data_IF_134240701151
#
_entry.id   IF_134240701151
#
_cell.length_a   1.000
_cell.length_b   1.000
_cell.length_c   1.000
_cell.angle_alpha   90.00
_cell.angle_beta   90.00
_cell.angle_gamma   90.00
#
_symmetry.space_group_name_H-M   'P 1'
#
loop_
_entity.id
_entity.type
_entity.pdbx_description
1 polymer ?
#
# COMPACT_ATOMS: atom_id res chain seq x y z
N UNK A 1 -13.96 14.96 21.99
CA UNK A 1 -13.02 14.95 22.89
C UNK A 1 -12.57 13.47 23.19
N UNK A 2 -11.13 13.12 22.98
CA UNK A 2 -10.70 11.83 23.03
C UNK A 2 -9.93 11.98 24.18
N UNK A 3 -9.67 10.91 25.21
CA UNK A 3 -9.00 10.61 26.46
C UNK A 3 -8.67 9.23 26.11
N UNK A 4 -7.33 9.22 25.85
CA UNK A 4 -6.74 7.91 25.97
C UNK A 4 -6.07 7.60 27.10
N UNK A 5 -6.23 8.02 28.17
CA UNK A 5 -5.67 7.78 29.51
C UNK A 5 -7.17 7.38 30.34
N UNK A 6 -7.07 5.90 31.08
CA UNK A 6 -8.82 5.66 31.55
C UNK A 6 -9.66 4.87 30.62
N UNK A 7 -9.36 2.99 30.93
CA UNK A 7 -10.23 2.39 31.75
C UNK A 7 -11.62 1.66 31.16
N UNK A 8 -11.51 1.38 29.89
CA UNK A 8 -12.81 0.69 29.36
C UNK A 8 -12.47 0.15 28.03
N UNK A 9 -11.26 -0.73 27.74
CA UNK A 9 -10.94 -1.71 26.99
C UNK A 9 -10.12 -2.87 26.98
N UNK A 10 -10.68 -4.02 26.58
CA UNK A 10 -10.19 -4.99 26.57
C UNK A 10 -8.85 -5.44 26.33
N UNK A 11 -7.47 -5.19 26.37
CA UNK A 11 -6.36 -5.57 26.68
C UNK A 11 -6.01 -6.63 25.86
N UNK A 12 -6.39 -7.35 26.79
CA UNK A 12 -6.67 -9.30 26.63
C UNK A 12 -7.31 -9.67 25.09
N UNK A 13 -8.13 -8.75 24.26
CA UNK A 13 -8.16 -9.16 22.80
C UNK A 13 -6.97 -8.45 22.06
N UNK A 14 -6.52 -7.51 22.44
CA UNK A 14 -5.54 -7.24 21.24
C UNK A 14 -4.30 -7.59 21.51
N UNK A 15 -3.90 -8.39 22.88
CA UNK A 15 -2.97 -9.04 23.28
C UNK A 15 -2.93 -10.54 22.27
N UNK A 16 -4.12 -11.24 22.32
CA UNK A 16 -4.59 -12.12 21.73
C UNK A 16 -4.22 -12.12 20.21
N UNK A 17 -4.57 -11.22 19.57
CA UNK A 17 -3.82 -10.54 18.29
C UNK A 17 -2.76 -10.78 18.04
N UNK A 18 -1.77 -9.62 18.82
CA UNK A 18 -0.76 -9.85 19.20
C UNK A 18 0.09 -11.01 18.93
N UNK A 19 -0.12 -11.72 20.07
CA UNK A 19 -0.26 -13.41 20.15
C UNK A 19 -0.21 -14.04 18.70
N UNK A 20 -1.52 -14.27 18.08
CA UNK A 20 -1.76 -14.72 16.90
C UNK A 20 -0.48 -14.40 15.83
N UNK A 21 -0.39 -12.86 15.42
CA UNK A 21 0.66 -12.47 14.67
C UNK A 21 2.05 -12.55 14.22
N UNK A 22 2.52 -13.18 16.04
CA UNK A 22 3.71 -14.25 15.74
C UNK A 22 3.85 -15.45 14.89
N UNK A 23 2.76 -16.09 14.87
CA UNK A 23 2.32 -17.29 13.99
C UNK A 23 2.31 -16.97 12.78
N UNK A 24 1.06 -15.67 12.96
CA UNK A 24 0.59 -15.38 11.40
C UNK A 24 0.69 -14.03 10.53
N UNK A 25 2.57 -14.05 10.50
CA UNK A 25 2.95 -13.02 10.54
C UNK A 25 2.50 -12.29 8.77
N UNK A 26 2.07 -13.00 8.19
CA UNK A 26 1.48 -12.45 7.02
C UNK A 26 0.37 -11.46 7.18
N UNK A 27 -0.80 -12.09 7.56
CA UNK A 27 -2.16 -11.79 7.89
C UNK A 27 -2.34 -10.87 8.72
N UNK A 28 -1.18 -10.70 9.81
CA UNK A 28 -0.61 -9.29 10.51
C UNK A 28 0.05 -8.52 10.23
N UNK A 29 0.97 -8.64 8.95
CA UNK A 29 0.82 -7.11 8.04
C UNK A 29 -0.31 -6.85 7.51
N UNK A 30 -1.55 -8.11 6.53
CA UNK A 30 -2.39 -7.00 6.20
C UNK A 30 -3.26 -6.21 7.00
N UNK A 31 -3.27 -6.76 7.99
CA UNK A 31 -4.38 -6.68 9.19
C UNK A 31 -3.71 -5.02 9.93
N UNK A 32 -2.14 -4.67 9.53
CA UNK A 32 -1.59 -3.24 9.95
C UNK A 32 -1.68 -2.66 8.94
N UNK A 33 -1.35 -3.19 7.46
CA UNK A 33 -2.40 -1.91 6.69
C UNK A 33 -3.60 -1.85 7.01
N UNK A 34 -4.82 -2.47 6.41
CA UNK A 34 -6.10 -2.32 6.97
C UNK A 34 -6.07 -1.08 8.19
N UNK A 35 -5.69 -1.55 9.68
CA UNK A 35 -5.44 -0.74 10.62
C UNK A 35 -4.54 0.34 10.66
N UNK A 36 -3.95 0.86 9.65
CA UNK A 36 -3.42 2.40 9.14
C UNK A 36 -4.11 3.27 8.26
N UNK A 37 -4.36 2.24 7.66
CA UNK A 37 -5.93 3.06 6.79
C UNK A 37 -7.20 3.33 7.58
N UNK A 38 -7.54 2.48 8.35
CA UNK A 38 -8.68 3.03 9.30
C UNK A 38 -8.44 4.21 10.18
N UNK A 39 -7.15 4.14 10.73
CA UNK A 39 -6.89 5.43 11.36
C UNK A 39 -6.62 6.77 10.60
N UNK A 40 -6.76 6.48 9.39
CA UNK A 40 -6.50 7.82 8.19
C UNK A 40 -8.06 7.50 8.11
N UNK A 41 -8.79 7.20 8.43
CA UNK A 41 -10.29 7.03 7.81
C UNK A 41 -11.35 8.27 8.12
N UNK A 42 -12.15 9.17 7.54
CA UNK A 42 -13.26 10.28 8.14
C UNK A 42 -14.55 9.22 8.28
N UNK A 43 -15.28 10.64 9.09
CA UNK A 43 -16.97 9.48 9.50
C UNK A 43 -17.07 9.66 8.20
N UNK A 44 -17.03 10.80 6.94
CA UNK A 44 -18.16 10.40 5.92
C UNK A 44 -17.62 9.23 5.02
N UNK A 45 -16.07 8.89 4.90
CA UNK A 45 -15.82 7.92 4.15
C UNK A 45 -16.14 6.20 4.80
N UNK A 46 -16.37 6.72 6.48
CA UNK A 46 -16.64 4.82 6.85
C UNK A 46 -17.72 4.32 6.44
N UNK A 47 -18.88 5.76 5.97
CA UNK A 47 -20.31 4.97 5.41
C UNK A 47 -20.46 4.46 3.86
N UNK A 48 -19.22 4.85 3.39
CA UNK A 48 -18.89 3.87 2.09
C UNK A 48 -18.23 3.06 1.94
N UNK A 49 -17.50 2.95 3.15
CA UNK A 49 -16.11 1.41 2.81
C UNK A 49 -16.50 0.49 4.00
N UNK A 50 -17.64 0.55 5.00
CA UNK A 50 -17.83 -0.60 5.89
C UNK A 50 -18.19 -1.64 5.11
N UNK A 51 -18.43 -2.27 3.97
CA UNK A 51 -18.07 -3.22 2.92
C UNK A 51 -17.29 -3.57 2.21
N UNK A 52 -16.15 -2.84 2.58
CA UNK A 52 -14.52 -2.96 1.92
C UNK A 52 -14.27 -4.46 2.33
N UNK A 53 -13.38 -4.71 1.64
CA UNK A 53 -12.87 -6.38 2.18
C UNK A 53 -11.60 -6.23 3.40
N UNK A 54 -10.98 -4.91 3.29
CA UNK A 54 -9.66 -4.70 4.66
C UNK A 54 -10.84 -4.09 5.89
N UNK A 55 -11.82 -3.45 5.80
CA UNK A 55 -12.65 -3.06 6.56
C UNK A 55 -13.57 -4.68 7.00
N UNK A 56 -14.09 -5.36 6.77
CA UNK A 56 -14.35 -6.60 7.00
C UNK A 56 -13.48 -7.35 7.34
N UNK A 57 -12.29 -7.17 7.42
CA UNK A 57 -11.57 -8.26 8.02
C UNK A 57 -10.94 -7.81 9.49
N UNK A 58 -10.85 -6.15 9.53
CA UNK A 58 -10.17 -5.25 10.56
C UNK A 58 -11.46 -5.26 11.71
N UNK A 59 -12.56 -5.52 11.03
CA UNK A 59 -13.78 -5.77 12.04
C UNK A 59 -14.04 -6.77 12.22
N UNK A 60 -13.99 -8.18 11.76
CA UNK A 60 -14.01 -9.45 12.13
C UNK A 60 -13.08 -9.94 13.25
N UNK A 61 -11.41 -8.93 13.01
CA UNK A 61 -10.58 -9.37 13.86
C UNK A 61 -10.48 -8.89 15.19
N UNK A 62 -10.86 -7.28 14.85
CA UNK A 62 -11.15 -6.50 16.40
C UNK A 62 -12.69 -6.89 17.17
N UNK A 63 -13.46 -7.50 16.41
CA UNK A 63 -14.86 -7.41 16.93
C UNK A 63 -15.21 -8.30 17.04
N UNK A 64 -14.85 -9.47 18.02
CA UNK A 64 -15.41 -11.15 18.45
C UNK A 64 -16.86 -10.64 18.81
N UNK A 65 -17.57 -9.65 19.58
CA UNK A 65 -18.38 -9.71 20.07
C UNK A 65 -18.92 -8.33 19.85
N UNK A 66 -18.74 -7.71 18.90
CA UNK A 66 -19.64 -6.02 18.12
C UNK A 66 -20.46 -6.33 17.67
N UNK A 67 -21.46 -6.88 18.35
CA UNK A 67 -23.12 -6.46 17.60
C UNK A 67 -23.50 -5.17 17.72
N UNK A 68 -22.99 -4.44 18.16
CA UNK A 68 -23.04 -3.37 18.90
C UNK A 68 -22.45 -2.23 17.68
N UNK A 69 -21.65 -2.63 16.64
CA UNK A 69 -20.80 -1.59 15.66
C UNK A 69 -21.69 -1.22 14.65
N UNK A 70 -23.33 -1.67 14.44
CA UNK A 70 -24.30 -1.55 13.73
C UNK A 70 -24.54 -0.06 13.51
N UNK A 71 -24.36 0.57 14.19
CA UNK A 71 -24.83 2.35 14.13
C UNK A 71 -23.81 3.22 12.89
N UNK A 72 -22.75 2.30 13.20
CA UNK A 72 -22.03 3.25 11.44
C UNK A 72 -21.88 4.59 12.22
N UNK A 73 -21.82 5.05 13.55
CA UNK A 73 -21.83 6.03 13.74
C UNK A 73 -20.21 6.99 13.83
N UNK A 74 -20.08 8.32 14.76
CA UNK A 74 -18.66 8.60 14.75
C UNK A 74 -18.01 7.95 16.07
N UNK A 75 -18.69 7.88 17.10
CA UNK A 75 -18.25 7.13 18.12
C UNK A 75 -17.60 5.37 17.94
N UNK A 76 -18.19 4.57 17.13
CA UNK A 76 -17.78 3.66 16.65
C UNK A 76 -16.67 3.56 16.12
N UNK A 77 -16.49 4.14 14.61
CA UNK A 77 -15.28 4.86 13.94
C UNK A 77 -13.91 4.91 15.08
N UNK A 78 -14.02 6.12 16.27
CA UNK A 78 -13.71 6.73 16.84
C UNK A 78 -12.98 5.23 17.41
N UNK A 79 -13.96 4.64 18.22
CA UNK A 79 -13.27 3.10 19.22
C UNK A 79 -12.58 1.87 17.78
N UNK A 80 -13.04 1.90 17.06
CA UNK A 80 -12.17 0.89 16.09
C UNK A 80 -11.02 1.82 15.72
N UNK A 81 -10.67 2.82 15.70
CA UNK A 81 -9.25 3.70 15.52
C UNK A 81 -8.49 4.04 16.64
N UNK A 82 -8.95 3.70 17.49
CA UNK A 82 -8.03 3.45 18.83
C UNK A 82 -7.44 1.94 19.00
N UNK A 83 -8.61 1.13 18.82
CA UNK A 83 -8.11 -0.58 19.07
C UNK A 83 -7.10 -0.44 17.49
N UNK A 84 -7.15 0.00 15.90
CA UNK A 84 -6.36 -0.23 15.58
C UNK A 84 -4.96 0.37 15.71
N UNK A 85 -5.29 1.74 16.17
CA UNK A 85 -3.75 2.11 17.13
C UNK A 85 -3.04 1.37 17.95
N UNK A 86 -3.55 0.86 19.08
CA UNK A 86 -3.26 0.05 19.83
C UNK A 86 -2.58 -1.47 19.07
N UNK A 87 -3.03 -1.60 18.35
CA UNK A 87 -2.56 -2.76 17.45
C UNK A 87 -1.27 -2.61 16.93
N UNK A 88 -1.55 -1.76 16.28
CA UNK A 88 -0.04 -1.55 15.26
C UNK A 88 0.97 -1.17 16.70
N UNK A 89 0.95 -0.08 17.51
CA UNK A 89 1.92 0.58 18.51
C UNK A 89 2.41 -1.23 19.04
N UNK A 90 1.39 -2.19 19.54
CA UNK A 90 2.14 -3.06 19.71
C UNK A 90 3.07 -4.35 19.24
N UNK A 91 2.71 -4.07 17.50
CA UNK A 91 3.39 -4.81 16.86
C UNK A 91 4.57 -4.19 16.38
N UNK A 92 4.94 -2.76 16.80
CA UNK A 92 6.31 -2.39 16.54
C UNK A 92 6.73 -2.20 17.87
N UNK A 93 6.23 -2.23 18.78
CA UNK A 93 7.28 -2.72 20.05
C UNK A 93 7.06 -3.99 20.10
N UNK A 94 6.98 -4.85 19.42
CA UNK A 94 7.70 -6.39 19.61
C UNK A 94 8.52 -6.72 17.88
N UNK A 95 8.27 -5.46 17.28
CA UNK A 95 9.54 -5.95 15.74
C UNK A 95 8.55 -7.15 14.90
N UNK A 96 7.16 -7.55 15.16
CA UNK A 96 6.69 -7.69 14.50
C UNK A 96 5.85 -7.39 13.14
N UNK A 97 6.38 -6.18 13.04
CA UNK A 97 5.97 -5.52 11.17
C UNK A 97 7.27 -5.90 10.69
N UNK A 98 7.01 -6.24 9.26
CA UNK A 98 8.05 -6.19 8.28
C UNK A 98 8.60 -4.91 7.06
N UNK A 99 9.36 -4.62 6.81
CA UNK A 99 9.32 -3.59 6.49
C UNK A 99 8.97 -2.46 5.43
N UNK A 100 8.47 -4.04 4.20
CA UNK A 100 7.53 -3.38 3.62
C UNK A 100 6.43 -2.94 3.93
N UNK A 101 5.88 -3.47 5.17
CA UNK A 101 4.31 -3.12 6.03
C UNK A 101 5.06 -2.01 6.17
N UNK A 102 5.91 -1.78 6.86
CA UNK A 102 6.40 -0.28 7.48
C UNK A 102 6.27 1.00 7.18
N UNK A 103 7.23 0.69 5.35
CA UNK A 103 7.22 1.98 4.47
C UNK A 103 5.54 2.35 3.94
N UNK A 104 4.82 1.26 3.61
CA UNK A 104 3.26 1.91 3.52
C UNK A 104 2.72 2.36 4.22
N UNK A 105 2.70 1.34 6.02
CA UNK A 105 1.76 2.47 7.09
C UNK A 105 2.63 3.25 7.34
N UNK A 106 3.82 3.91 7.81
CA UNK A 106 4.34 5.23 7.45
C UNK A 106 3.36 6.02 7.01
N UNK A 107 3.89 6.02 5.79
CA UNK A 107 2.66 6.71 4.41
C UNK A 107 1.00 6.88 4.84
N UNK A 108 0.91 6.11 4.93
CA UNK A 108 -0.41 6.36 5.69
C UNK A 108 -0.62 6.70 6.86
N UNK A 109 0.07 6.71 7.84
CA UNK A 109 -0.39 7.54 9.34
C UNK A 109 0.59 9.25 9.07
N UNK A 110 1.61 9.25 7.91
CA UNK A 110 1.61 10.51 7.24
C UNK A 110 0.67 11.49 6.81
N UNK A 111 0.17 10.78 6.26
CA UNK A 111 -1.51 11.60 5.55
C UNK A 111 -2.16 12.40 6.60
N UNK A 112 -2.19 11.34 8.18
CA UNK A 112 -2.97 12.12 9.28
C UNK A 112 -2.62 13.11 10.44
N UNK A 113 -1.29 13.30 9.84
CA UNK A 113 -0.46 14.03 11.10
C UNK A 113 -0.84 15.56 10.95
N UNK A 114 -1.60 16.03 9.78
CA UNK A 114 -1.92 17.33 9.70
C UNK A 114 -3.50 17.45 10.67
N UNK A 115 -3.95 16.33 10.83
CA UNK A 115 -5.53 16.77 11.52
C UNK A 115 -6.44 16.08 13.13
N UNK A 116 -4.50 14.99 13.49
CA UNK A 116 -4.72 13.91 14.62
C UNK A 116 -4.97 15.06 15.82
N UNK A 117 -5.42 16.16 15.63
CA UNK A 117 -5.50 17.44 17.23
C UNK A 117 -4.53 16.36 18.77
N UNK A 118 -5.10 16.40 19.70
CA UNK A 118 -4.66 16.16 20.68
C UNK A 118 -3.67 15.01 20.59
N UNK A 119 -3.50 13.54 19.44
CA UNK A 119 -3.20 12.38 19.52
C UNK A 119 -2.38 12.73 18.04
N UNK A 120 -2.08 13.94 17.96
CA UNK A 120 -0.58 14.35 16.84
C UNK A 120 0.71 13.48 16.94
N UNK A 121 1.00 13.81 18.56
CA UNK A 121 2.11 14.03 19.07
C UNK A 121 2.51 12.29 19.03
N UNK A 122 1.45 11.43 19.76
CA UNK A 122 1.79 10.10 19.06
C UNK A 122 1.74 9.30 18.11
N UNK A 123 1.17 9.61 16.68
CA UNK A 123 1.41 9.69 15.61
C UNK A 123 2.56 9.78 15.12
N UNK A 124 2.69 10.91 15.36
CA UNK A 124 4.54 11.27 15.15
C UNK A 124 5.90 10.96 15.55
N UNK A 125 5.27 10.03 16.77
CA UNK A 125 6.00 9.40 17.56
C UNK A 125 6.31 8.10 16.65
N UNK A 126 5.44 7.63 16.22
CA UNK A 126 4.98 6.19 15.96
C UNK A 126 5.69 6.63 14.18
N UNK A 127 5.31 7.37 13.47
CA UNK A 127 5.94 7.78 12.18
C UNK A 127 7.27 8.08 12.29
N UNK A 128 8.19 8.63 13.48
CA UNK A 128 9.37 8.41 13.62
C UNK A 128 10.20 7.25 13.95
N UNK A 129 9.74 6.39 14.88
CA UNK A 129 9.99 5.06 15.05
C UNK A 129 9.88 4.06 13.92
N UNK A 130 9.41 4.63 13.38
CA UNK A 130 9.14 3.76 11.29
C UNK A 130 10.21 4.04 10.87
N UNK A 131 10.55 5.30 10.59
CA UNK A 131 11.25 6.35 10.23
C UNK A 131 13.28 5.42 10.87
N UNK A 132 13.14 5.43 11.50
CA UNK A 132 14.04 5.22 12.40
C UNK A 132 14.13 3.37 12.16
N UNK A 133 13.34 2.36 12.25
CA UNK A 133 13.30 1.55 11.92
C UNK A 133 13.93 1.14 10.53
N UNK A 134 13.12 1.83 9.65
CA UNK A 134 13.59 1.50 7.76
C UNK A 134 15.21 2.44 7.90
N UNK A 135 15.45 3.44 8.79
CA UNK A 135 17.20 3.81 8.41
C UNK A 135 18.13 2.69 8.97
N UNK A 136 17.79 1.73 10.20
CA UNK A 136 18.58 0.48 10.74
C UNK A 136 18.68 -0.44 9.54
N UNK A 137 17.55 -0.39 9.03
CA UNK A 137 17.64 -1.82 7.79
C UNK A 137 18.92 -1.18 6.59
N UNK A 138 18.69 -0.20 6.54
CA UNK A 138 19.86 0.22 5.63
C UNK A 138 20.83 -0.47 5.96
N UNK A 139 21.84 -0.64 7.08
CA UNK A 139 22.62 -0.49 7.50
C UNK A 139 23.54 -2.33 7.38
N UNK A 140 22.45 -2.90 7.45
CA UNK A 140 22.36 -4.35 7.70
C UNK A 140 22.61 -5.35 6.40
N UNK A 141 22.87 -4.55 5.06
CA UNK A 141 23.27 -5.49 4.08
C UNK A 141 24.05 -6.63 3.88
N UNK A 142 24.37 -7.34 4.72
CA UNK A 142 25.30 -8.41 4.80
C UNK A 142 24.51 -9.48 3.75
N UNK A 143 24.23 -9.34 2.19
CA UNK A 143 24.06 -10.13 1.55
C UNK A 143 24.86 -9.76 0.11
N UNK A 144 25.73 -9.81 -0.42
CA UNK A 144 26.97 -9.30 -1.17
C UNK A 144 26.63 -10.02 -2.83
N UNK A 145 25.52 -11.13 -2.99
CA UNK A 145 24.98 -11.84 -4.41
C UNK A 145 23.76 -10.97 -4.77
N UNK A 146 23.00 -10.83 -3.65
CA UNK A 146 21.95 -9.56 -3.93
C UNK A 146 21.91 -8.49 -3.99
N UNK A 147 23.03 -7.41 -3.44
CA UNK A 147 23.59 -6.50 -3.96
C UNK A 147 24.27 -6.26 -5.24
N UNK A 148 25.09 -7.66 -5.70
CA UNK A 148 25.52 -7.44 -7.51
C UNK A 148 24.71 -7.28 -8.81
N UNK A 149 23.26 -8.32 -7.66
CA UNK A 149 22.45 -8.28 -9.30
C UNK A 149 21.42 -7.19 -9.11
N UNK A 150 21.33 -6.24 -8.15
CA UNK A 150 20.59 -5.09 -8.19
C UNK A 150 21.24 -4.17 -8.50
N UNK A 151 23.05 -4.07 -8.52
CA UNK A 151 23.64 -3.20 -9.46
C UNK A 151 23.98 -2.96 -10.55
N UNK A 152 23.75 -4.78 -11.48
CA UNK A 152 23.99 -4.76 -12.68
C UNK A 152 22.17 -4.94 -13.38
N UNK A 153 20.94 -5.36 -12.56
CA UNK A 153 19.80 -4.06 -13.18
C UNK A 153 20.03 -3.30 -12.96
N UNK A 154 20.56 -2.08 -11.70
CA UNK A 154 20.40 -0.51 -12.22
C UNK A 154 21.15 -0.38 -13.49
N UNK A 155 22.45 -0.78 -13.93
CA UNK A 155 23.35 -0.58 -14.69
C UNK A 155 22.74 -0.21 -16.22
N UNK A 156 21.88 -1.23 -16.12
CA UNK A 156 20.50 -2.22 -17.32
C UNK A 156 19.33 -0.78 -17.46
N UNK A 157 19.39 -0.01 -16.70
CA UNK A 157 18.34 1.08 -16.80
C UNK A 157 18.13 1.93 -18.11
N UNK A 158 19.47 2.44 -18.33
CA UNK A 158 19.68 3.31 -19.54
C UNK A 158 19.13 2.49 -21.21
N UNK A 159 19.16 1.37 -20.92
CA UNK A 159 19.21 0.54 -21.56
C UNK A 159 17.74 -0.19 -22.37
N UNK A 160 16.97 0.01 -20.89
CA UNK A 160 15.76 -0.66 -20.84
C UNK A 160 14.56 0.15 -21.45
N UNK A 161 15.08 1.71 -22.28
CA UNK A 161 14.13 2.23 -22.63
C UNK A 161 13.06 3.03 -22.20
N UNK A 162 12.92 3.23 -20.86
CA UNK A 162 11.78 4.03 -19.82
C UNK A 162 11.46 5.60 -20.38
N UNK A 163 12.95 6.17 -21.02
CA UNK A 163 12.44 7.67 -21.75
C UNK A 163 11.38 7.52 -22.51
N UNK A 164 10.75 6.25 -23.17
CA UNK A 164 9.43 6.22 -23.96
C UNK A 164 8.38 7.02 -22.97
N UNK A 165 8.44 6.54 -22.08
CA UNK A 165 7.27 6.63 -21.03
C UNK A 165 6.86 7.66 -20.63
N UNK A 166 5.71 8.68 -20.73
CA UNK A 166 5.78 9.63 -19.52
C UNK A 166 5.91 9.62 -18.11
N UNK A 167 6.05 10.57 -17.42
CA UNK A 167 6.56 10.36 -15.79
C UNK A 167 5.93 9.53 -14.90
N UNK A 168 4.81 9.52 -14.85
CA UNK A 168 4.22 8.25 -13.94
C UNK A 168 3.69 7.61 -14.14
N UNK A 169 4.02 7.35 -16.15
CA UNK A 169 3.79 5.85 -16.36
C UNK A 169 5.29 5.06 -16.79
N UNK A 170 6.59 5.49 -16.25
CA UNK A 170 7.87 6.00 -16.50
C UNK A 170 8.13 5.12 -14.63
N UNK A 171 7.69 5.87 -13.63
CA UNK A 171 7.27 5.13 -12.44
C UNK A 171 7.28 4.00 -12.50
N UNK A 172 5.71 4.07 -13.21
CA UNK A 172 5.31 2.56 -12.58
C UNK A 172 6.39 1.61 -13.76
N UNK A 173 6.24 1.85 -15.17
CA UNK A 173 7.14 1.07 -15.80
C UNK A 173 8.65 0.38 -14.66
N UNK A 174 9.51 1.58 -14.60
CA UNK A 174 10.66 0.72 -13.47
C UNK A 174 10.08 0.23 -12.22
N UNK A 175 9.23 0.39 -11.61
CA UNK A 175 8.66 0.08 -10.21
C UNK A 175 8.44 -1.16 -10.67
N UNK A 176 7.71 -1.91 -11.40
CA UNK A 176 7.13 -3.50 -11.26
C UNK A 176 8.47 -3.78 -12.69
N UNK A 177 9.05 -3.18 -12.99
CA UNK A 177 10.06 -4.51 -13.92
C UNK A 177 11.38 -4.50 -12.50
N UNK A 178 11.59 -3.47 -12.13
CA UNK A 178 12.06 -3.78 -10.38
C UNK A 178 11.72 -4.71 -9.74
N UNK A 179 10.89 -4.93 -9.73
CA UNK A 179 9.91 -5.95 -8.50
C UNK A 179 9.97 -7.16 -8.86
N UNK A 180 9.53 -7.07 -10.79
CA UNK A 180 10.11 -8.30 -11.42
C UNK A 180 11.18 -9.47 -11.10
N UNK A 181 12.03 -8.22 -11.28
CA UNK A 181 13.60 -8.80 -11.12
C UNK A 181 13.68 -9.22 -10.10
N UNK A 182 13.41 -8.33 -8.86
CA UNK A 182 13.80 -8.76 -7.50
C UNK A 182 13.31 -10.09 -7.05
N UNK A 183 12.30 -10.40 -7.89
CA UNK A 183 11.36 -11.68 -7.51
C UNK A 183 11.97 -12.63 -8.45
N UNK A 184 12.48 -12.86 -9.28
CA UNK A 184 13.35 -13.43 -10.59
C UNK A 184 14.57 -14.04 -10.05
N UNK A 185 15.29 -12.94 -9.06
CA UNK A 185 16.56 -13.08 -8.79
C UNK A 185 16.49 -13.32 -6.70
N UNK A 186 15.21 -13.62 -6.32
CA UNK A 186 14.72 -14.25 -5.26
C UNK A 186 15.88 -13.60 -3.89
N UNK A 187 16.14 -12.13 -4.34
CA UNK A 187 16.34 -11.19 -3.52
C UNK A 187 15.06 -10.81 -2.43
N UNK A 188 15.52 -10.50 -0.94
CA UNK A 188 14.88 -10.19 -0.05
C UNK A 188 14.09 -8.98 -0.20
N UNK A 189 13.11 -8.42 0.46
CA UNK A 189 12.54 -7.31 0.14
C UNK A 189 12.87 -6.21 1.18
N UNK A 190 13.61 -6.97 2.24
CA UNK A 190 14.51 -6.15 3.14
C UNK A 190 15.47 -5.63 2.82
N UNK A 191 15.93 -6.40 1.94
CA UNK A 191 17.76 -5.50 1.33
C UNK A 191 17.21 -4.33 0.48
N UNK A 192 15.67 -4.14 0.06
CA UNK A 192 15.63 -3.14 -0.82
C UNK A 192 14.85 -2.40 -0.34
N UNK A 193 13.68 -1.88 0.58
CA UNK A 193 12.85 -1.50 1.06
C UNK A 193 13.43 -0.47 2.52
N UNK A 194 14.81 -0.26 2.63
CA UNK A 194 15.47 0.60 2.98
C UNK A 194 16.87 1.14 2.40
N UNK A 195 16.96 0.92 1.65
CA UNK A 195 17.87 1.35 0.38
C UNK A 195 17.71 2.55 -0.32
N UNK A 196 19.06 3.16 -0.72
CA UNK A 196 18.57 4.84 -1.48
C UNK A 196 18.24 3.83 -2.96
N UNK A 197 18.15 2.46 -3.26
CA UNK A 197 17.66 2.54 -4.79
C UNK A 197 16.63 3.16 -5.50
N UNK A 198 15.53 3.31 -4.81
CA UNK A 198 14.83 3.83 -5.42
C UNK A 198 14.91 5.43 -5.32
N UNK A 199 15.81 5.88 -4.70
CA UNK A 199 15.75 7.67 -5.21
C UNK A 199 16.60 7.49 -6.07
N UNK A 200 17.68 6.56 -6.02
CA UNK A 200 18.70 6.08 -7.07
C UNK A 200 18.47 5.74 -8.68
N UNK A 201 17.26 5.05 -8.28
CA UNK A 201 16.58 4.64 -9.94
C UNK A 201 16.09 5.76 -10.36
N UNK A 202 15.28 6.60 -9.88
CA UNK A 202 14.80 7.72 -9.80
C UNK A 202 15.18 8.67 -10.63
N UNK A 203 16.64 9.00 -10.17
CA UNK A 203 17.24 9.90 -10.57
C UNK A 203 18.08 9.09 -12.17
N UNK A 204 18.32 8.17 -12.10
CA UNK A 204 18.81 7.28 -13.26
C UNK A 204 17.83 7.02 -14.58
N UNK A 205 16.46 7.32 -14.21
CA UNK A 205 15.49 7.44 -15.25
C UNK A 205 15.37 9.55 -15.26
N UNK A 206 15.66 10.08 -14.79
CA UNK A 206 15.69 11.75 -14.88
C UNK A 206 14.29 12.34 -14.61
N UNK A 207 13.62 11.72 -13.36
CA UNK A 207 12.57 11.72 -12.31
C UNK A 207 12.71 12.79 -11.03
N UNK A 208 12.28 13.94 -11.29
CA UNK A 208 12.72 14.72 -9.95
C UNK A 208 11.92 14.37 -8.66
N UNK A 209 12.45 13.02 -8.22
CA UNK A 209 12.00 12.20 -6.54
C UNK A 209 11.30 13.13 -6.25
N UNK A 210 11.79 14.47 -5.67
CA UNK A 210 10.83 15.17 -4.82
C UNK A 210 9.96 16.49 -5.24
N UNK A 211 9.73 16.27 -6.31
CA UNK A 211 8.53 16.78 -6.86
C UNK A 211 7.39 16.20 -6.27
N UNK A 212 6.49 17.59 -5.56
CA UNK A 212 5.31 16.93 -5.06
C UNK A 212 4.50 16.98 -5.96
N UNK A 213 2.99 16.05 -5.87
CA UNK A 213 1.53 15.62 -6.50
C UNK A 213 0.83 15.82 -5.51
N UNK A 214 -0.34 16.67 -5.50
CA UNK A 214 -1.22 16.04 -4.60
C UNK A 214 -2.55 14.76 -5.54
N UNK A 215 -2.99 14.42 -5.08
CA UNK A 215 -3.91 12.86 -5.82
C UNK A 215 -4.35 13.37 -6.50
N UNK A 216 -5.26 14.04 -6.36
CA UNK A 216 -6.41 14.43 -7.59
C UNK A 216 -5.46 14.78 -9.11
N UNK A 217 -4.40 15.73 -8.81
CA UNK A 217 -3.52 16.05 -9.76
C UNK A 217 -2.65 14.57 -10.43
N UNK A 218 -2.49 13.46 -9.16
CA UNK A 218 -2.04 11.93 -9.40
C UNK A 218 -3.13 11.41 -10.95
N UNK A 219 -4.36 11.21 -10.51
CA UNK A 219 -5.28 10.56 -11.14
C UNK A 219 -5.27 11.26 -12.57
N UNK A 220 -5.27 12.65 -12.61
CA UNK A 220 -5.52 13.82 -13.74
C UNK A 220 -4.34 13.17 -14.60
N UNK A 221 -3.36 13.50 -14.30
CA UNK A 221 -1.80 13.60 -14.95
C UNK A 221 -2.04 11.48 -15.74
N UNK A 222 -2.51 10.85 -14.83
CA UNK A 222 -2.16 9.49 -15.03
C UNK A 222 -3.21 9.12 -16.34
N UNK A 223 -4.12 9.86 -16.37
CA UNK A 223 -5.41 9.21 -17.49
C UNK A 223 -4.61 9.89 -18.58
N UNK A 224 -4.09 11.49 -18.59
CA UNK A 224 -3.35 11.87 -19.81
C UNK A 224 -2.33 11.22 -20.31
N UNK A 225 -1.43 10.66 -19.51
CA UNK A 225 -0.17 9.76 -19.84
C UNK A 225 -1.09 7.71 -20.11
N UNK A 226 -1.79 7.68 -19.84
CA UNK A 226 -2.33 6.35 -20.10
C UNK A 226 -3.03 6.94 -21.83
N UNK A 227 -3.46 7.71 -22.03
CA UNK A 227 -3.98 8.25 -23.16
C UNK A 227 -2.99 8.39 -24.55
N UNK A 228 -1.63 8.73 -23.80
CA UNK A 228 -0.58 9.01 -24.46
C UNK A 228 0.22 7.77 -25.13
N UNK A 229 0.67 6.71 -23.99
CA UNK A 229 0.99 5.87 -24.63
C UNK A 229 0.09 4.39 -25.01
N UNK A 230 -1.99 4.55 -24.75
CA UNK A 230 -2.30 3.43 -25.57
C UNK A 230 -2.90 2.99 -24.07
N UNK A 231 -4.32 2.58 -23.89
CA UNK A 231 -4.53 1.41 -22.75
C UNK A 231 -3.83 0.15 -22.53
N UNK A 232 -3.92 -0.32 -23.61
CA UNK A 232 -3.21 -2.02 -23.86
C UNK A 232 -1.75 -1.93 -23.20
N UNK A 233 -0.85 -0.74 -23.71
CA UNK A 233 0.12 -0.42 -22.95
C UNK A 233 0.60 -0.32 -21.26
N UNK A 234 -0.60 0.13 -21.24
CA UNK A 234 -0.72 0.82 -19.79
C UNK A 234 -0.99 -0.59 -19.00
N UNK A 235 -2.19 -1.64 -19.75
CA UNK A 235 -2.58 -2.82 -18.57
C UNK A 235 -1.16 -3.61 -18.83
N UNK A 236 -0.31 -3.58 -19.87
CA UNK A 236 0.63 -4.30 -19.78
C UNK A 236 2.17 -3.86 -18.53
N UNK A 237 1.80 -2.97 -18.13
CA UNK A 237 2.99 -2.17 -17.53
C UNK A 237 2.38 -2.85 -15.95
N UNK A 238 1.41 -2.92 -15.75
CA UNK A 238 0.56 -3.65 -14.44
C UNK A 238 1.03 -5.01 -13.91
N UNK A 239 1.25 -5.85 -15.63
CA UNK A 239 1.10 -7.45 -15.02
C UNK A 239 1.88 -8.42 -14.16
N UNK A 240 1.58 -8.54 -13.13
CA UNK A 240 2.10 -9.00 -11.84
C UNK A 240 1.56 -10.30 -11.54
N UNK A 241 3.09 -11.23 -12.12
CA UNK A 241 2.58 -12.78 -11.90
C UNK A 241 3.56 -13.26 -10.79
N UNK A 242 3.12 -14.23 -10.25
CA UNK A 242 4.14 -14.99 -9.34
C UNK A 242 4.57 -15.97 -10.19
N UNK A 243 5.71 -15.56 -10.43
CA UNK A 243 6.54 -16.77 -11.05
C UNK A 243 7.03 -17.88 -10.53
N UNK A 244 7.05 -18.12 -9.24
CA UNK A 244 6.68 -19.38 -8.60
C UNK A 244 5.76 -20.41 -8.52
N UNK A 245 4.57 -19.58 -9.09
CA UNK A 245 3.46 -20.72 -8.79
C UNK A 245 2.57 -20.30 -9.94
N UNK A 246 3.49 -19.31 -11.21
CA UNK A 246 2.47 -18.96 -12.67
C UNK A 246 1.00 -18.45 -12.42
N UNK A 247 0.90 -17.76 -11.51
CA UNK A 247 -0.50 -17.00 -11.27
C UNK A 247 -0.54 -15.53 -11.59
N UNK A 248 -1.37 -15.19 -12.38
CA UNK A 248 -1.61 -14.05 -12.69
C UNK A 248 -2.41 -12.99 -11.50
N UNK A 249 -1.92 -12.02 -10.87
CA UNK A 249 -2.55 -10.90 -10.20
C UNK A 249 -3.96 -10.55 -10.62
N UNK A 250 -5.21 -10.87 -9.94
CA UNK A 250 -6.34 -9.91 -10.55
C UNK A 250 -6.45 -8.99 -10.05
N UNK A 251 -6.50 -7.82 -11.04
CA UNK A 251 -6.71 -6.12 -10.12
C UNK A 251 -8.08 -6.46 -9.01
N UNK A 252 -8.51 -7.65 -9.22
CA UNK A 252 -9.94 -7.86 -8.39
C UNK A 252 -9.32 -8.28 -6.66
N UNK A 253 -8.31 -8.75 -6.89
CA UNK A 253 -7.41 -9.22 -5.65
C UNK A 253 -6.95 -7.92 -4.97
N UNK A 254 -6.10 -7.39 -5.96
CA UNK A 254 -5.27 -5.78 -5.47
C UNK A 254 -6.15 -5.36 -5.05
N UNK A 255 -7.73 -4.51 -5.49
CA UNK A 255 -8.58 -3.81 -4.55
C UNK A 255 -8.98 -4.73 -3.21
N UNK A 256 -9.22 -5.58 -3.21
CA UNK A 256 -9.68 -6.58 -2.11
C UNK A 256 -9.10 -6.58 -0.81
N UNK A 257 -7.41 -6.24 -1.27
CA UNK A 257 -6.01 -6.83 -0.32
C UNK A 257 -5.42 -6.03 -0.19
N UNK A 258 -5.18 -4.93 -0.86
CA UNK A 258 -4.41 -3.74 -0.83
C UNK A 258 -4.84 -2.44 -0.21
N UNK A 259 -4.35 -1.73 0.72
CA UNK A 259 -4.86 -0.24 1.63
C UNK A 259 -3.70 0.47 1.94
N UNK A 260 -4.03 0.88 0.26
CA UNK A 260 -2.29 2.18 0.62
C UNK A 260 -3.08 2.81 -0.71
N UNK A 261 -2.43 4.35 -0.84
CA UNK A 261 -3.37 5.78 -1.98
C UNK A 261 -3.30 5.60 -3.04
N UNK A 262 -2.20 5.37 -3.27
CA UNK A 262 -1.77 5.64 -4.99
C UNK A 262 -1.79 3.94 -5.90
N UNK A 263 -1.34 3.07 -5.31
CA UNK A 263 -0.95 1.56 -5.54
C UNK A 263 -2.69 0.71 -6.47
N UNK A 264 -3.70 1.05 -5.58
CA UNK A 264 -5.31 0.37 -5.74
C UNK A 264 -5.63 1.38 -6.59
N UNK A 265 -5.29 2.44 -7.08
CA UNK A 265 -6.02 3.13 -8.33
C UNK A 265 -5.28 3.10 -9.42
N UNK A 266 -4.31 2.89 -9.70
CA UNK A 266 -3.29 1.79 -10.78
C UNK A 266 -4.46 0.62 -11.64
N UNK A 267 -4.79 -0.06 -10.39
CA UNK A 267 -5.52 -1.08 -11.05
C UNK A 267 -7.31 -1.12 -10.82
N UNK A 268 -7.83 -0.31 -10.61
CA UNK A 268 -9.48 0.04 -10.82
C UNK A 268 -8.79 1.36 -12.12
N UNK A 269 -8.19 1.69 -12.07
CA UNK A 269 -8.22 2.33 -13.78
C UNK A 269 -8.20 1.18 -14.65
N UNK A 270 -7.41 0.59 -14.40
CA UNK A 270 -7.35 -0.62 -14.83
C UNK A 270 -8.25 -1.41 -15.55
N UNK A 271 -9.30 -1.55 -14.36
CA UNK A 271 -10.70 -2.34 -14.62
C UNK A 271 -11.69 -1.35 -15.12
N UNK A 272 -11.51 -0.53 -15.15
CA UNK A 272 -12.60 0.34 -16.04
C UNK A 272 -12.03 0.96 -17.72
N UNK A 273 -12.11 -0.56 -18.59
CA UNK A 273 -11.63 -0.58 -19.93
C UNK A 273 -12.43 0.19 -20.67
N UNK A 274 -13.74 0.08 -20.41
CA UNK A 274 -14.37 0.79 -21.47
C UNK A 274 -15.12 2.06 -21.13
N UNK A 275 -14.70 2.83 -20.44
CA UNK A 275 -14.74 4.13 -20.04
C UNK A 275 -13.28 4.81 -20.51
N UNK A 276 -12.50 4.52 -20.20
CA UNK A 276 -10.85 4.66 -21.01
C UNK A 276 -10.84 4.66 -22.08
N UNK A 277 -11.43 3.73 -23.10
CA UNK A 277 -11.58 3.58 -24.55
C UNK A 277 -12.57 4.82 -25.28
N UNK A 278 -13.21 5.31 -24.29
CA UNK A 278 -14.10 6.08 -24.51
C UNK A 278 -13.95 7.57 -24.45
N UNK A 279 -12.64 7.38 -23.99
CA UNK A 279 -12.11 9.26 -23.76
C UNK A 279 -10.99 9.15 -24.93
N UNK A 280 -12.01 10.15 -26.24
CA UNK A 280 -11.81 10.81 -27.57
C UNK A 280 -11.75 12.03 -27.29
N UNK A 281 -12.20 12.54 -26.77
CA UNK A 281 -11.92 14.27 -26.47
C UNK A 281 -11.34 14.77 -25.07
N UNK A 282 -10.98 16.24 -25.37
CA UNK A 282 -10.71 16.70 -24.03
C UNK A 282 -12.13 16.92 -23.18
N UNK A 283 -13.14 16.76 -22.99
CA UNK A 283 -14.58 17.03 -23.06
C UNK A 283 -14.59 15.64 -22.30
N UNK A 284 -14.76 14.65 -22.99
CA UNK A 284 -14.86 13.33 -22.46
C UNK A 284 -13.69 12.87 -21.35
N UNK A 285 -12.55 13.34 -21.07
CA UNK A 285 -11.68 13.54 -20.51
C UNK A 285 -11.99 14.41 -19.19
N UNK A 286 -12.63 15.52 -18.93
CA UNK A 286 -13.41 15.86 -17.87
C UNK A 286 -14.74 15.58 -17.36
N UNK A 287 -15.22 15.05 -18.04
CA UNK A 287 -15.80 14.09 -17.90
C UNK A 287 -15.80 12.78 -16.53
N UNK A 288 -14.41 12.08 -17.21
CA UNK A 288 -13.93 11.08 -16.44
C UNK A 288 -13.31 11.39 -15.27
N UNK A 289 -12.50 12.95 -15.29
CA UNK A 289 -11.86 13.40 -13.77
C UNK A 289 -12.17 13.00 -12.42
N UNK A 290 -13.77 13.57 -12.16
CA UNK A 290 -14.50 13.47 -11.06
C UNK A 290 -14.52 11.76 -10.69
N UNK A 291 -15.00 10.83 -11.91
CA UNK A 291 -15.03 9.28 -11.58
C UNK A 291 -13.84 8.86 -11.21
N UNK A 292 -12.70 8.67 -11.98
CA UNK A 292 -11.33 8.39 -11.57
C UNK A 292 -10.97 9.42 -10.21
N UNK A 293 -11.25 10.42 -9.96
CA UNK A 293 -10.82 11.05 -8.80
C UNK A 293 -11.84 10.61 -7.50
N UNK A 294 -13.16 10.02 -7.56
CA UNK A 294 -13.81 9.10 -6.71
C UNK A 294 -13.59 7.84 -6.62
N UNK A 295 -11.99 7.40 -7.23
CA UNK A 295 -11.48 6.76 -6.67
C UNK A 295 -10.73 6.65 -5.75
N UNK A 296 -9.74 7.35 -6.25
CA UNK A 296 -9.34 8.32 -5.33
C UNK A 296 -9.53 8.84 -4.27
N UNK A 297 -10.44 9.77 -3.98
CA UNK A 297 -11.24 10.08 -2.95
C UNK A 297 -12.01 9.61 -1.67
N UNK A 298 -12.28 8.21 -2.24
CA UNK A 298 -12.33 6.86 -1.25
C UNK A 298 -11.53 6.61 -0.33
N UNK A 299 -10.03 6.82 -0.78
CA UNK A 299 -8.90 6.02 -0.21
C UNK A 299 -8.01 7.33 0.81
N UNK A 300 -8.00 8.52 0.50
CA UNK A 300 -7.44 9.29 0.56
C UNK A 300 -7.77 10.50 2.00
N UNK A 301 -7.83 10.15 3.21
CA UNK A 301 -8.07 12.01 4.20
C UNK A 301 -8.15 13.28 3.38
N UNK A 302 -6.84 13.69 2.77
CA UNK A 302 -6.58 15.16 2.52
C UNK A 302 -6.30 15.33 1.20
N UNK A 303 -6.78 15.75 0.15
CA UNK A 303 -7.19 15.75 -1.14
C UNK A 303 -5.79 16.99 -1.28
N UNK A 304 -5.25 17.68 -0.48
CA UNK A 304 -4.34 18.84 -0.67
C UNK A 304 -2.99 18.37 0.33
N UNK A 305 -2.56 17.02 0.71
CA UNK A 305 -1.43 16.46 0.73
C UNK A 305 -0.96 16.04 0.03
N UNK A 306 -0.05 16.51 -0.41
CA UNK A 306 1.28 16.53 -1.28
C UNK A 306 1.98 15.29 -0.88
N UNK A 307 2.30 14.64 -2.07
CA UNK A 307 3.45 13.37 -1.98
C UNK A 307 4.68 13.53 -3.23
N UNK A 308 5.86 13.34 -2.02
CA UNK A 308 6.92 13.37 -3.01
C UNK A 308 6.60 12.32 -4.39
N UNK A 309 6.97 12.16 -5.67
CA UNK A 309 7.31 10.99 -6.77
C UNK A 309 8.21 10.14 -5.73
N UNK A 310 9.04 10.11 -4.95
CA UNK A 310 9.54 9.08 -4.40
C UNK A 310 8.85 8.01 -3.13
N UNK A 311 7.44 8.78 -2.53
CA UNK A 311 6.74 8.22 -1.39
C UNK A 311 5.62 7.50 -2.57
N UNK A 312 5.02 7.83 -3.94
CA UNK A 312 4.24 7.27 -4.88
C UNK A 312 5.12 5.77 -5.45
N UNK A 313 6.63 6.24 -5.92
CA UNK A 313 7.41 5.13 -6.40
C UNK A 313 7.80 4.01 -5.15
N UNK A 314 7.78 4.45 -4.13
CA UNK A 314 8.51 3.53 -2.81
C UNK A 314 6.72 2.44 -2.52
N UNK A 315 5.34 3.48 -2.57
CA UNK A 315 4.25 2.66 -2.27
C UNK A 315 3.70 1.82 -3.45
N UNK A 316 4.31 2.06 -4.92
CA UNK A 316 4.02 1.14 -6.48
C UNK A 316 5.19 -0.08 -6.10
N UNK A 317 6.36 -0.09 -5.05
CA UNK A 317 7.12 -1.11 -5.19
C UNK A 317 6.51 -1.78 -4.33
N UNK A 318 6.37 -1.67 -3.09
CA UNK A 318 6.02 -2.23 -1.32
C UNK A 318 4.18 -2.70 -1.81
N UNK A 319 3.66 -2.60 -2.89
CA UNK A 319 2.37 -2.92 -3.28
C UNK A 319 2.67 -4.39 -3.41
N UNK A 320 3.38 -4.47 -4.65
CA UNK A 320 4.21 -5.21 -5.53
C UNK A 320 4.24 -6.35 -4.31
N UNK A 321 4.78 -6.08 -3.84
CA UNK A 321 5.40 -6.98 -2.77
C UNK A 321 4.69 -7.86 -1.39
N UNK A 322 3.85 -6.90 -1.04
CA UNK A 322 2.76 -6.77 -0.18
C UNK A 322 1.83 -7.63 -0.92
N UNK A 323 1.24 -7.57 -2.13
CA UNK A 323 0.17 -8.73 -3.29
C UNK A 323 1.40 -9.74 -3.26
N UNK A 324 2.05 -10.32 -3.81
CA UNK A 324 2.98 -11.57 -4.26
C UNK A 324 2.90 -12.43 -2.67
N UNK A 325 3.28 -11.49 -1.69
CA UNK A 325 3.09 -11.91 -0.54
C UNK A 325 1.95 -12.78 0.71
N UNK A 326 1.09 -11.85 0.02
CA UNK A 326 -0.65 -12.22 0.48
C UNK A 326 -0.87 -13.57 -0.61
N UNK A 327 -0.33 -13.60 -1.59
CA UNK A 327 -1.20 -14.58 -2.65
C UNK A 327 -0.53 -15.70 -2.59
N UNK A 328 0.78 -15.51 -2.33
CA UNK A 328 1.41 -16.73 -2.19
C UNK A 328 1.06 -17.89 -0.94
N UNK A 329 0.61 -17.03 0.41
CA UNK A 329 0.06 -17.51 1.56
C UNK A 329 -1.49 -17.82 1.23
N UNK A 330 -2.40 -17.72 0.68
CA UNK A 330 -3.89 -17.85 0.00
C UNK A 330 -3.74 -19.13 -0.43
N UNK A 331 -2.55 -19.62 -1.42
CA UNK A 331 -2.55 -20.55 -2.45
C UNK A 331 -1.83 -22.22 -1.37
N UNK A 332 -0.80 -21.41 -0.67
CA UNK A 332 -0.70 -22.40 0.18
C UNK A 332 -0.85 -22.83 1.52
N UNK A 333 -1.79 -22.18 1.84
CA UNK A 333 -3.31 -22.52 3.03
C UNK A 333 -4.30 -23.83 1.75
N UNK A 334 -4.47 -23.01 0.60
CA UNK A 334 -5.47 -24.11 -0.25
C UNK A 334 -4.47 -25.76 -0.50
N UNK A 335 -3.44 -25.67 -0.45
CA UNK A 335 -2.63 -26.73 -1.05
C UNK A 335 -2.27 -27.82 0.58
N UNK A 336 -2.35 -27.12 1.58
CA UNK A 336 -2.16 -27.45 3.07
C UNK A 336 -3.40 -28.53 3.21
N UNK A 337 -4.43 -27.36 2.58
CA UNK A 337 -6.10 -28.36 3.19
C UNK A 337 -6.12 -29.47 1.92
N UNK A 338 -5.60 -29.78 0.85
CA UNK A 338 -6.15 -30.49 0.24
C UNK A 338 -4.93 -31.84 0.77
N UNK A 339 -3.86 -32.03 1.24
CA UNK A 339 -2.73 -32.62 1.84
C UNK A 339 -3.21 -34.49 3.24
N UNK A 340 -4.58 -33.44 3.86
CA UNK A 340 -4.64 -34.01 4.82
C UNK A 340 -6.14 -34.93 4.67
N UNK A 341 -6.48 -35.38 3.42
CA UNK A 341 -7.79 -35.84 3.26
C UNK A 341 -7.01 -37.37 2.36
N UNK A 342 -6.60 -38.16 3.08
CA UNK A 342 -6.34 -39.68 2.79
C UNK A 342 -6.01 -40.64 3.91
#
# INVERSE_FOLDING_TARGET
MFDLYESDYDHTKIDALVAYARENQIEAQQLALDASQLIAMTKERFDSYKDSGFFKRLRLRLSGELGSLERGNQQDLIKMQKYAWIYLKKLQEQNLLQEYAILTIRNNLQEVLEIAGENRAAIINLVDKFGDRLRHCEKNIDLLNGHVNLLKWRASIKIRGYEQYPELCRIIAVMFDYFRFIQDKNIDYNAVIGSDDVEVILNDISIDYNKKIVHSQFTEKLIDEIHQIGFTKYQQLLQLEIKKLDIDVSENFVLRNISSYFYPVLFRISLDTSRLENIRTREDKQQMIPIFSKYSQEAIYNHNISYSLLQIANEFLSGCMIVTTILARNIGSRYKYQTHSY
#
